data_IF_603005215020
#
_entry.id   IF_603005215020
#
_cell.length_a   1.000
_cell.length_b   1.000
_cell.length_c   1.000
_cell.angle_alpha   90.00
_cell.angle_beta   90.00
_cell.angle_gamma   90.00
#
_symmetry.space_group_name_H-M   'P 1'
#
loop_
_entity.id
_entity.type
_entity.pdbx_description
1 polymer ?
#
# COMPACT_ATOMS: atom_id res chain seq x y z
N UNK A 1 64.01 37.71 -0.84
CA UNK A 1 63.22 37.01 0.48
C UNK A 1 62.04 36.51 -0.05
N UNK A 2 61.39 35.18 -0.37
CA UNK A 2 60.35 34.44 -0.68
C UNK A 2 59.77 34.09 0.69
N UNK A 3 58.65 34.53 0.87
CA UNK A 3 57.76 34.40 2.05
C UNK A 3 56.99 33.42 1.34
N UNK A 4 56.55 32.02 1.74
CA UNK A 4 56.07 30.74 1.92
C UNK A 4 54.83 31.47 2.52
N UNK A 5 52.95 31.49 2.36
CA UNK A 5 52.49 31.57 3.16
C UNK A 5 52.08 29.76 2.84
N UNK A 6 51.57 28.73 3.87
CA UNK A 6 50.85 27.81 3.86
C UNK A 6 49.59 28.06 3.93
N UNK A 7 48.50 27.43 2.89
CA UNK A 7 47.41 27.25 3.34
C UNK A 7 47.13 25.81 4.21
N UNK A 8 46.70 26.24 4.99
CA UNK A 8 45.73 25.16 5.87
C UNK A 8 44.79 24.87 5.26
N UNK A 9 44.31 23.64 4.74
CA UNK A 9 42.79 23.00 4.17
C UNK A 9 41.98 22.89 5.47
N UNK A 10 41.12 23.45 5.64
CA UNK A 10 40.05 23.27 6.45
C UNK A 10 39.08 21.72 6.35
N UNK A 11 39.30 20.63 7.10
CA UNK A 11 38.90 19.78 6.44
C UNK A 11 37.08 19.78 7.24
N UNK A 12 36.28 20.02 6.23
CA UNK A 12 34.74 20.13 5.87
C UNK A 12 34.67 18.85 6.27
N UNK A 13 34.81 18.04 7.36
CA UNK A 13 33.64 16.67 7.77
C UNK A 13 32.43 17.10 7.46
N UNK A 14 31.43 17.21 6.59
CA UNK A 14 30.43 17.41 6.87
C UNK A 14 28.93 15.93 6.92
N UNK A 15 29.18 15.95 7.98
CA UNK A 15 27.94 15.16 8.97
C UNK A 15 27.27 15.09 8.08
N UNK A 16 26.74 13.89 6.85
CA UNK A 16 25.78 13.34 6.58
C UNK A 16 24.44 13.45 7.72
N UNK A 17 23.51 14.26 7.96
CA UNK A 17 22.53 13.89 9.16
C UNK A 17 22.12 13.09 8.24
N UNK A 18 21.33 11.69 9.37
CA UNK A 18 20.99 10.50 8.91
C UNK A 18 19.36 11.33 8.64
N UNK A 19 18.61 10.56 7.63
CA UNK A 19 17.77 10.88 7.43
C UNK A 19 16.55 10.77 8.75
N UNK A 20 15.94 11.56 9.24
CA UNK A 20 14.84 11.68 10.73
C UNK A 20 14.12 10.73 9.91
N UNK A 21 14.06 9.73 10.66
CA UNK A 21 12.54 8.57 10.48
C UNK A 21 11.69 9.14 10.76
N UNK A 22 10.43 8.60 9.33
CA UNK A 22 9.20 9.38 9.12
C UNK A 22 8.38 9.30 10.48
N UNK A 23 7.94 10.85 10.59
CA UNK A 23 7.07 11.03 11.80
C UNK A 23 5.51 10.70 11.57
N UNK A 24 5.21 9.43 12.09
CA UNK A 24 3.30 9.11 11.98
C UNK A 24 2.71 10.00 13.21
N UNK A 25 1.68 10.42 12.07
CA UNK A 25 0.58 11.10 13.21
C UNK A 25 0.30 10.26 14.36
N UNK A 26 -0.38 11.09 15.24
CA UNK A 26 -0.68 10.67 16.36
C UNK A 26 -1.90 9.76 16.29
N UNK A 27 -2.15 8.91 17.33
CA UNK A 27 -3.38 7.80 16.79
C UNK A 27 -4.93 8.82 16.98
N UNK A 28 -4.66 9.89 17.79
CA UNK A 28 -5.61 11.22 17.79
C UNK A 28 -5.93 11.73 16.32
N UNK A 29 -4.65 12.10 15.54
CA UNK A 29 -4.88 12.80 14.47
C UNK A 29 -5.34 11.48 13.52
N UNK A 30 -4.58 10.74 13.70
CA UNK A 30 -5.46 9.38 12.90
C UNK A 30 -6.87 9.46 12.79
N UNK A 31 -7.08 8.94 13.92
CA UNK A 31 -8.62 9.14 14.39
C UNK A 31 -9.64 10.24 13.80
N UNK A 32 -9.12 11.53 13.57
CA UNK A 32 -9.53 12.94 13.28
C UNK A 32 -9.88 12.31 11.65
N UNK A 33 -8.44 12.00 11.30
CA UNK A 33 -8.73 12.08 9.84
C UNK A 33 -9.15 10.57 9.57
N UNK A 34 -9.57 9.63 10.00
CA UNK A 34 -10.66 8.55 9.78
C UNK A 34 -11.62 8.94 9.79
N UNK A 35 -11.98 9.55 10.76
CA UNK A 35 -13.97 9.64 10.58
C UNK A 35 -13.90 10.68 9.75
N UNK A 36 -12.92 12.10 9.14
CA UNK A 36 -13.15 12.57 8.52
C UNK A 36 -13.40 12.22 6.80
N UNK A 37 -12.76 11.24 6.84
CA UNK A 37 -11.82 10.87 5.50
C UNK A 37 -12.10 9.34 4.71
N UNK A 38 -12.12 8.77 6.28
CA UNK A 38 -12.64 7.15 5.52
C UNK A 38 -10.69 6.34 5.73
N UNK A 39 -9.76 7.56 5.77
CA UNK A 39 -8.33 6.64 5.66
C UNK A 39 -7.33 8.01 6.21
N UNK A 40 -5.72 7.78 6.19
CA UNK A 40 -5.02 8.53 6.80
C UNK A 40 -3.21 7.48 5.50
N UNK A 41 -2.80 8.58 5.51
CA UNK A 41 -1.94 8.45 4.96
C UNK A 41 -0.82 8.85 5.25
N UNK A 42 0.35 7.69 5.60
CA UNK A 42 1.76 7.89 6.15
C UNK A 42 2.85 7.70 4.74
N UNK A 43 3.80 8.63 5.29
CA UNK A 43 4.64 9.15 4.32
C UNK A 43 6.01 8.29 4.71
N UNK A 44 6.61 8.15 3.37
CA UNK A 44 7.85 7.40 3.55
C UNK A 44 8.06 6.40 4.43
N UNK A 45 6.64 5.51 5.29
CA UNK A 45 6.64 4.53 6.05
C UNK A 45 7.61 3.08 6.09
N UNK A 46 7.80 3.37 4.83
CA UNK A 46 9.02 1.78 4.67
C UNK A 46 9.93 1.86 3.42
N UNK A 47 11.13 1.63 3.83
CA UNK A 47 12.16 1.92 2.96
C UNK A 47 12.35 1.66 1.38
N UNK A 48 12.78 2.36 0.57
CA UNK A 48 12.69 2.66 -1.21
C UNK A 48 13.54 1.24 -1.49
N UNK A 49 14.93 1.28 -0.83
CA UNK A 49 15.69 -0.05 -1.16
C UNK A 49 14.98 -1.41 -1.38
N UNK A 50 14.59 -1.80 -0.53
CA UNK A 50 14.33 -3.67 -0.26
C UNK A 50 12.95 -3.79 -0.84
N UNK A 51 11.88 -1.81 -1.49
CA UNK A 51 10.50 -2.45 -2.28
C UNK A 51 11.18 -2.22 -3.61
N UNK A 52 12.13 -1.69 -3.87
CA UNK A 52 12.52 -1.73 -5.13
C UNK A 52 13.20 -3.14 -5.85
N UNK A 53 13.66 -3.83 -5.00
CA UNK A 53 13.56 -4.87 -5.09
C UNK A 53 12.76 -6.42 -4.94
N UNK A 54 11.43 -6.15 -4.23
CA UNK A 54 10.58 -7.21 -4.28
C UNK A 54 9.43 -6.64 -5.41
N UNK A 55 9.47 -5.25 -5.84
CA UNK A 55 9.16 -4.83 -7.25
C UNK A 55 9.22 -5.53 -8.36
N UNK A 56 10.99 -5.85 -8.09
CA UNK A 56 11.41 -6.49 -9.53
C UNK A 56 11.29 -8.29 -9.27
N UNK A 57 10.74 -8.69 -8.22
CA UNK A 57 10.94 -10.23 -7.94
C UNK A 57 9.25 -10.67 -8.15
N UNK A 58 8.38 -9.78 -7.83
CA UNK A 58 7.17 -9.73 -8.19
C UNK A 58 6.90 -9.75 -9.56
N UNK A 59 7.30 -8.74 -10.74
CA UNK A 59 7.40 -8.36 -11.85
C UNK A 59 7.74 -10.05 -12.52
N UNK A 60 8.85 -10.52 -12.06
CA UNK A 60 9.37 -11.91 -12.58
C UNK A 60 9.14 -12.91 -12.26
N UNK A 61 8.34 -12.86 -11.30
CA UNK A 61 7.72 -14.23 -11.07
C UNK A 61 6.01 -14.48 -12.04
N UNK A 62 5.65 -13.53 -12.18
CA UNK A 62 4.41 -13.04 -13.14
C UNK A 62 4.95 -13.59 -14.45
N UNK A 63 6.09 -12.68 -14.77
CA UNK A 63 6.63 -12.74 -16.27
C UNK A 63 6.68 -14.27 -16.63
N UNK A 64 7.16 -14.74 -15.00
CA UNK A 64 7.95 -16.05 -15.54
C UNK A 64 6.28 -17.83 -15.41
N UNK A 65 5.68 -17.08 -14.87
CA UNK A 65 4.30 -17.97 -14.89
C UNK A 65 3.14 -17.47 -15.94
N UNK A 66 3.31 -16.45 -16.87
CA UNK A 66 2.68 -16.04 -17.88
C UNK A 66 3.24 -16.44 -18.96
N UNK A 67 4.79 -16.85 -18.81
CA UNK A 67 5.68 -17.49 -19.74
C UNK A 67 5.00 -19.14 -20.04
N UNK A 68 4.94 -19.36 -18.62
CA UNK A 68 5.29 -20.96 -18.07
C UNK A 68 3.50 -21.58 -18.49
N UNK A 69 2.62 -20.56 -19.12
CA UNK A 69 1.01 -20.67 -19.68
C UNK A 69 -0.14 -20.62 -18.26
N UNK A 70 0.71 -20.28 -17.60
CA UNK A 70 -0.37 -19.78 -15.90
C UNK A 70 -1.60 -18.85 -16.43
N UNK A 71 -2.86 -19.75 -16.24
CA UNK A 71 -3.78 -18.64 -15.81
C UNK A 71 -4.30 -18.28 -14.45
N UNK A 72 -4.25 -17.06 -14.46
CA UNK A 72 -4.80 -15.96 -13.29
C UNK A 72 -6.09 -16.83 -13.01
N UNK A 73 -6.93 -16.65 -11.89
CA UNK A 73 -8.27 -16.40 -11.45
C UNK A 73 -8.26 -15.36 -10.23
N UNK A 74 -9.75 -14.70 -10.14
CA UNK A 74 -9.78 -13.73 -9.14
C UNK A 74 -10.81 -12.68 -9.78
N UNK A 75 -11.43 -12.24 -8.94
CA UNK A 75 -12.51 -11.16 -9.32
C UNK A 75 -11.71 -9.46 -10.40
N UNK A 76 -10.25 -9.30 -10.22
CA UNK A 76 -9.77 -8.45 -10.75
C UNK A 76 -9.01 -8.94 -12.08
N UNK A 77 -9.04 -10.14 -12.17
CA UNK A 77 -8.04 -10.48 -13.24
C UNK A 77 -8.63 -10.05 -14.89
N UNK A 78 -10.13 -10.05 -14.97
CA UNK A 78 -10.23 -9.71 -16.49
C UNK A 78 -10.42 -8.21 -16.50
N UNK A 79 -9.88 -7.60 -15.41
CA UNK A 79 -9.58 -6.43 -15.38
C UNK A 79 -7.79 -5.62 -15.20
N UNK A 80 -7.56 -6.70 -15.70
CA UNK A 80 -5.82 -6.50 -15.23
C UNK A 80 -5.28 -6.13 -13.82
N UNK A 81 -5.97 -6.62 -12.56
CA UNK A 81 -5.82 -6.39 -11.53
C UNK A 81 -5.60 -8.13 -10.92
N UNK A 82 -4.23 -8.35 -10.74
CA UNK A 82 -3.95 -10.20 -10.10
C UNK A 82 -3.79 -9.60 -8.80
N UNK A 83 -4.34 -10.49 -7.96
CA UNK A 83 -4.06 -10.42 -6.59
C UNK A 83 -3.36 -11.94 -6.96
N UNK A 84 -2.15 -11.34 -5.77
CA UNK A 84 -1.25 -12.55 -5.29
C UNK A 84 -0.94 -12.73 -3.96
N UNK A 85 0.04 -13.78 -3.29
CA UNK A 85 0.36 -13.65 -1.91
C UNK A 85 2.26 -12.88 -2.32
N UNK A 86 3.05 -12.03 -1.78
CA UNK A 86 3.72 -11.48 -2.10
C UNK A 86 5.05 -12.32 -1.60
N UNK A 87 4.92 -13.64 -1.09
CA UNK A 87 6.02 -14.10 -0.50
C UNK A 87 6.49 -13.38 0.71
N UNK A 88 7.58 -14.31 1.25
CA UNK A 88 8.30 -13.75 2.80
C UNK A 88 9.40 -13.07 2.37
N UNK A 89 10.04 -12.26 1.69
CA UNK A 89 10.70 -11.80 0.73
C UNK A 89 9.81 -10.09 1.52
N UNK A 90 8.98 -10.35 1.65
CA UNK A 90 8.26 -8.63 1.38
C UNK A 90 7.64 -8.82 3.21
N UNK A 91 8.81 -9.45 4.11
CA UNK A 91 8.33 -9.37 5.41
C UNK A 91 9.17 -7.91 6.28
N UNK A 92 9.93 -7.68 6.14
CA UNK A 92 11.06 -6.57 6.38
C UNK A 92 9.56 -4.77 6.35
N UNK A 93 8.61 -5.53 5.22
CA UNK A 93 7.21 -4.56 5.36
C UNK A 93 6.53 -4.43 6.28
N UNK A 94 6.48 -5.74 6.90
CA UNK A 94 5.78 -6.02 8.07
C UNK A 94 6.24 -5.10 9.28
N UNK A 95 7.46 -6.01 9.18
CA UNK A 95 8.46 -5.69 10.52
C UNK A 95 8.45 -3.90 10.69
N UNK A 96 8.54 -2.96 9.35
CA UNK A 96 8.84 -1.65 9.32
C UNK A 96 7.67 -0.70 9.76
N UNK A 97 6.35 -1.45 9.66
CA UNK A 97 4.99 -1.27 9.85
C UNK A 97 4.82 -1.63 11.46
N UNK A 98 5.04 -2.61 12.14
CA UNK A 98 5.16 -2.89 13.05
C UNK A 98 6.41 -1.96 14.27
N UNK A 99 7.11 -1.93 13.78
CA UNK A 99 8.45 -0.81 14.49
C UNK A 99 8.17 0.91 14.34
N UNK A 100 7.44 0.99 13.66
CA UNK A 100 7.04 2.60 13.66
C UNK A 100 5.20 2.62 14.29
N UNK A 101 4.74 1.74 14.52
CA UNK A 101 3.65 1.73 15.52
C UNK A 101 2.47 2.08 14.63
N UNK A 102 2.73 1.22 13.33
CA UNK A 102 1.10 1.65 12.26
C UNK A 102 0.31 0.56 13.32
N UNK A 103 0.77 -0.41 13.43
CA UNK A 103 -0.56 -1.68 14.22
C UNK A 103 -0.67 -1.29 15.56
N UNK A 104 -0.57 -0.30 16.37
CA UNK A 104 -1.14 0.25 17.57
C UNK A 104 -1.86 1.43 17.26
N UNK A 105 -1.68 2.06 15.71
CA UNK A 105 -2.85 2.70 15.40
C UNK A 105 -4.08 2.52 14.96
N UNK A 106 -3.68 0.95 14.09
CA UNK A 106 -4.87 -0.51 13.53
C UNK A 106 -5.52 -0.34 14.69
N UNK A 107 -4.80 -1.10 15.52
CA UNK A 107 -5.54 -1.56 17.33
C UNK A 107 -6.43 0.00 17.46
N UNK A 108 -5.94 0.56 17.70
CA UNK A 108 -6.48 1.97 18.56
C UNK A 108 -7.66 2.13 17.55
N UNK A 109 -7.50 2.53 16.21
CA UNK A 109 -9.08 2.82 15.13
C UNK A 109 -9.95 1.60 15.29
N UNK A 110 -9.59 0.21 15.50
CA UNK A 110 -10.20 -0.87 15.70
C UNK A 110 -11.43 -0.94 16.87
N UNK A 111 -12.52 -1.33 17.01
CA UNK A 111 -13.56 -1.38 17.81
C UNK A 111 -13.11 -2.95 18.64
N UNK A 112 -12.58 -3.72 18.03
CA UNK A 112 -12.02 -5.10 17.93
C UNK A 112 -10.69 -5.33 18.62
N UNK A 113 -10.06 -6.21 18.83
CA UNK A 113 -9.20 -6.94 19.39
C UNK A 113 -8.77 -7.81 18.09
N UNK A 114 -7.31 -6.85 17.35
CA UNK A 114 -6.82 -7.31 16.03
C UNK A 114 -6.22 -8.46 16.75
N UNK A 115 -5.84 -9.32 15.77
CA UNK A 115 -4.88 -10.68 15.31
C UNK A 115 -3.74 -9.82 14.06
N UNK A 116 -2.85 -11.12 13.80
CA UNK A 116 -1.91 -10.68 12.79
C UNK A 116 -2.84 -9.99 11.43
N UNK A 117 -2.38 -9.49 10.28
CA UNK A 117 -3.18 -9.16 9.62
C UNK A 117 -3.29 -10.51 8.33
N UNK A 118 -4.09 -10.40 7.44
CA UNK A 118 -3.76 -11.27 6.15
C UNK A 118 -2.74 -10.33 5.66
N UNK A 119 -1.98 -10.89 4.54
CA UNK A 119 -0.98 -10.36 4.07
C UNK A 119 -1.22 -10.64 2.06
N UNK A 120 -1.06 -9.61 1.26
CA UNK A 120 -1.47 -10.23 0.36
C UNK A 120 -0.90 -8.86 -0.88
N UNK A 121 -0.87 -8.95 -2.09
CA UNK A 121 -0.59 -8.03 -3.13
C UNK A 121 -1.31 -7.50 -4.44
N UNK A 122 -1.70 -6.71 -4.69
CA UNK A 122 -2.63 -6.38 -6.06
C UNK A 122 -1.46 -6.32 -6.43
N UNK A 123 -1.55 -6.48 -8.27
CA UNK A 123 -0.68 -6.16 -9.26
C UNK A 123 -1.26 -6.02 -10.37
N UNK A 124 -1.49 -4.31 -10.27
CA UNK A 124 -1.43 -3.85 -11.48
C UNK A 124 -1.31 -4.23 -13.01
N UNK A 125 -1.50 -4.73 -13.65
CA UNK A 125 -0.87 -4.97 -15.32
C UNK A 125 -1.05 -4.02 -16.18
N UNK A 126 0.14 -3.89 -17.34
CA UNK A 126 -0.05 -2.94 -18.03
C UNK A 126 -1.13 -3.47 -19.22
N UNK A 127 -1.61 -2.48 -19.67
CA UNK A 127 -2.87 -2.34 -20.27
C UNK A 127 -4.11 -3.01 -19.75
N UNK A 128 -4.08 -2.57 -18.21
CA UNK A 128 -5.43 -3.25 -17.51
C UNK A 128 -6.48 -1.86 -17.68
N UNK A 129 -7.59 -2.06 -17.86
CA UNK A 129 -8.68 -1.47 -17.38
C UNK A 129 -9.29 -0.76 -16.05
N UNK A 130 -10.37 0.04 -15.75
CA UNK A 130 -10.69 0.30 -14.22
C UNK A 130 -11.30 -0.34 -14.09
N UNK A 131 -11.26 -1.20 -12.70
CA UNK A 131 -12.61 -2.01 -12.16
C UNK A 131 -13.54 -0.96 -11.71
N UNK A 132 -14.72 -1.72 -11.26
CA UNK A 132 -15.73 -1.07 -10.97
C UNK A 132 -15.79 -0.24 -9.88
N UNK A 133 -16.11 0.65 -9.40
CA UNK A 133 -16.29 1.46 -8.11
C UNK A 133 -16.89 0.24 -6.85
N UNK A 134 -15.94 -0.08 -5.72
CA UNK A 134 -16.60 -0.75 -4.56
C UNK A 134 -16.20 -0.49 -3.37
N UNK A 135 -16.12 -1.25 -2.69
CA UNK A 135 -16.03 -1.57 -0.88
C UNK A 135 -15.65 -3.08 -1.14
N UNK A 136 -14.62 -3.29 -0.19
CA UNK A 136 -13.57 -3.99 0.19
C UNK A 136 -14.53 -5.44 1.03
N UNK A 137 -15.72 -4.94 1.50
CA UNK A 137 -16.16 -5.66 2.68
C UNK A 137 -17.96 -5.29 3.01
N UNK A 138 -18.38 -5.88 3.66
CA UNK A 138 -19.83 -5.47 4.05
C UNK A 138 -19.74 -4.40 5.23
N UNK A 139 -20.57 -3.38 4.80
CA UNK A 139 -20.59 -2.22 6.06
C UNK A 139 -21.01 -3.03 7.75
N UNK A 140 -21.59 -4.24 7.68
CA UNK A 140 -22.09 -4.40 8.83
C UNK A 140 -20.86 -4.94 9.70
N UNK A 141 -19.39 -5.39 8.86
CA UNK A 141 -18.58 -5.32 9.72
C UNK A 141 -17.47 -5.07 8.41
N UNK A 142 -17.08 -3.42 8.88
CA UNK A 142 -16.36 -3.04 8.30
C UNK A 142 -14.54 -3.46 8.97
N UNK A 143 -13.90 -3.67 8.55
CA UNK A 143 -12.31 -3.53 8.13
C UNK A 143 -11.19 -2.50 7.65
N UNK A 144 -9.91 -2.68 8.29
CA UNK A 144 -9.35 -2.02 8.14
C UNK A 144 -8.30 -2.96 7.22
N UNK A 145 -7.42 -1.70 6.12
CA UNK A 145 -6.39 -2.14 5.07
C UNK A 145 -5.37 -1.10 5.06
N UNK A 146 -4.44 -1.63 5.42
CA UNK A 146 -3.23 -0.58 4.82
C UNK A 146 -2.16 -1.21 3.65
N UNK A 147 -2.72 -0.54 2.56
CA UNK A 147 -1.97 -0.72 1.08
C UNK A 147 -0.67 0.46 1.25
N UNK A 148 0.47 -0.34 0.76
CA UNK A 148 1.69 -0.03 0.81
C UNK A 148 2.38 0.05 -0.62
N UNK A 149 2.34 1.41 -0.76
CA UNK A 149 2.82 1.30 -2.67
C UNK A 149 5.00 0.95 -2.69
N UNK A 150 4.60 -0.31 -3.36
CA UNK A 150 5.48 -0.78 -3.67
C UNK A 150 6.35 0.11 -4.61
N UNK A 151 5.66 0.71 -5.58
CA UNK A 151 6.51 1.79 -6.56
C UNK A 151 6.12 3.12 -6.13
N UNK A 152 5.97 4.22 -6.83
CA UNK A 152 5.72 5.30 -6.92
C UNK A 152 4.15 5.22 -7.61
N UNK A 153 3.20 5.24 -7.23
CA UNK A 153 1.87 5.05 -7.89
C UNK A 153 1.63 6.50 -8.10
N UNK A 154 1.04 7.24 -10.27
CA UNK A 154 0.75 8.47 -10.73
C UNK A 154 -0.49 7.70 -11.13
N UNK A 155 -0.88 8.81 -11.93
CA UNK A 155 -1.73 8.93 -13.31
C UNK A 155 -1.78 7.80 -14.42
N UNK A 156 -0.59 7.73 -14.55
CA UNK A 156 0.17 6.88 -15.87
C UNK A 156 -0.32 5.31 -15.16
N UNK A 157 0.26 5.11 -14.07
CA UNK A 157 0.55 3.38 -13.81
C UNK A 157 -0.57 3.09 -13.00
N UNK A 158 -1.83 3.90 -12.68
CA UNK A 158 -3.33 3.56 -12.09
C UNK A 158 -3.37 3.43 -10.94
N UNK A 159 -2.77 5.02 -10.55
CA UNK A 159 -3.18 5.49 -9.26
C UNK A 159 -4.45 4.74 -8.72
N UNK A 160 -4.59 4.72 -7.29
CA UNK A 160 -6.04 4.33 -6.77
C UNK A 160 -6.94 5.48 -7.09
N UNK A 161 -8.05 5.29 -7.06
CA UNK A 161 -9.69 6.48 -7.37
C UNK A 161 -10.17 6.13 -6.12
N UNK A 162 -10.13 7.10 -5.12
CA UNK A 162 -11.20 6.67 -4.31
C UNK A 162 -12.21 7.92 -4.17
N UNK A 163 -13.37 7.72 -3.61
CA UNK A 163 -14.89 8.71 -3.34
C UNK A 163 -15.04 9.16 -2.00
N UNK A 164 -14.47 10.36 -2.08
CA UNK A 164 -14.43 10.88 -0.62
C UNK A 164 -15.31 10.71 0.34
N UNK A 165 -15.74 10.46 1.39
CA UNK A 165 -16.24 10.39 2.27
C UNK A 165 -17.55 9.47 2.51
N UNK A 166 -17.25 8.39 1.68
CA UNK A 166 -18.40 7.26 1.34
C UNK A 166 -18.37 6.18 2.21
N UNK A 167 -17.34 6.24 3.57
CA UNK A 167 -17.20 5.45 4.52
C UNK A 167 -18.50 6.19 4.83
N UNK A 168 -19.13 7.11 5.36
CA UNK A 168 -20.05 7.49 6.01
C UNK A 168 -21.23 7.10 6.53
N UNK A 169 -21.29 6.46 5.78
CA UNK A 169 -22.87 6.14 5.42
C UNK A 169 -23.35 4.79 4.34
N UNK A 170 -24.36 4.33 4.15
CA UNK A 170 -24.52 3.27 3.14
C UNK A 170 -24.70 4.07 1.71
N UNK A 171 -23.99 3.89 0.42
CA UNK A 171 -24.47 4.32 -0.64
C UNK A 171 -24.95 3.27 -1.53
N UNK A 172 -26.14 3.10 -2.63
CA UNK A 172 -26.14 2.67 -3.54
C UNK A 172 -25.38 2.73 -4.78
N UNK A 173 -25.31 1.59 -5.58
CA UNK A 173 -24.30 1.97 -6.91
C UNK A 173 -24.48 3.22 -7.50
N UNK A 174 -25.65 3.65 -7.75
CA UNK A 174 -26.36 4.82 -8.38
C UNK A 174 -25.99 5.67 -7.70
N UNK A 175 -25.96 5.87 -6.73
CA UNK A 175 -25.95 7.53 -6.08
C UNK A 175 -24.67 7.90 -6.00
N UNK A 176 -23.16 6.92 -6.17
CA UNK A 176 -21.85 6.13 -5.83
C UNK A 176 -21.55 6.94 -7.98
N UNK A 177 -22.29 6.65 -8.51
CA UNK A 177 -22.18 7.25 -10.27
C UNK A 177 -22.50 8.77 -10.43
N UNK A 178 -23.39 9.23 -9.34
CA UNK A 178 -23.58 10.48 -9.67
C UNK A 178 -22.60 11.26 -8.83
N UNK A 179 -21.42 10.97 -7.86
CA UNK A 179 -20.92 11.48 -7.31
C UNK A 179 -19.50 11.86 -7.97
N UNK A 180 -19.27 12.55 -9.07
CA UNK A 180 -18.55 12.96 -9.73
C UNK A 180 -17.46 13.71 -9.30
N UNK A 181 -17.55 14.39 -8.53
CA UNK A 181 -16.72 15.73 -8.11
C UNK A 181 -16.29 15.69 -6.49
N UNK A 182 -16.25 14.03 -5.99
CA UNK A 182 -15.87 13.48 -4.86
C UNK A 182 -14.83 12.64 -5.09
N UNK A 183 -14.54 12.67 -6.40
CA UNK A 183 -13.40 11.37 -7.24
C UNK A 183 -12.39 12.31 -7.13
N UNK A 184 -10.94 11.12 -6.05
CA UNK A 184 -9.84 11.64 -6.27
C UNK A 184 -8.92 10.57 -6.16
N UNK A 185 -7.77 10.93 -7.25
CA UNK A 185 -6.78 10.10 -7.27
C UNK A 185 -5.56 9.86 -6.30
N UNK A 186 -5.21 8.67 -5.60
CA UNK A 186 -4.33 8.96 -4.93
C UNK A 186 -2.90 8.47 -5.02
N UNK A 187 -2.07 9.66 -5.46
CA UNK A 187 -0.96 9.81 -5.26
C UNK A 187 0.44 9.49 -4.32
N UNK A 188 0.77 8.70 -4.51
CA UNK A 188 1.61 7.57 -3.41
C UNK A 188 3.37 7.42 -3.95
N UNK A 189 3.80 7.96 -3.38
CA UNK A 189 5.36 7.45 -3.28
C UNK A 189 5.82 6.27 -2.85
N UNK A 190 7.29 5.46 -3.36
CA UNK A 190 7.39 4.59 -3.04
C UNK A 190 7.88 4.22 -1.26
N UNK A 191 7.01 3.15 -0.64
CA UNK A 191 7.00 3.27 0.88
C UNK A 191 6.06 3.90 1.11
N UNK A 192 4.95 5.08 1.14
CA UNK A 192 4.01 5.68 1.57
C UNK A 192 2.83 4.07 1.74
N UNK A 193 2.44 4.13 2.62
CA UNK A 193 0.86 3.35 3.46
C UNK A 193 -0.11 4.42 3.34
N UNK A 194 -1.37 4.01 3.04
CA UNK A 194 -2.65 4.24 3.23
C UNK A 194 -3.12 2.91 3.74
N UNK A 195 -3.47 3.77 5.32
CA UNK A 195 -4.35 2.89 6.11
C UNK A 195 -5.94 3.55 5.88
N UNK A 196 -6.96 2.81 5.60
CA UNK A 196 -8.00 3.18 4.93
C UNK A 196 -9.38 1.75 5.82
N UNK A 197 -10.40 2.00 5.68
CA UNK A 197 -11.43 1.61 5.85
C UNK A 197 -11.89 0.90 5.08
N UNK A 198 -12.39 -0.75 4.81
CA UNK A 198 -12.65 -1.57 3.95
C UNK A 198 -14.01 -0.40 3.36
N UNK A 199 -15.04 0.17 3.98
CA UNK A 199 -16.32 0.63 3.40
C UNK A 199 -16.24 1.80 2.37
N UNK A 200 -14.86 2.58 2.34
CA UNK A 200 -14.21 3.37 1.70
C UNK A 200 -14.78 2.87 -0.16
N UNK A 201 -15.43 3.28 -0.89
CA UNK A 201 -15.92 3.19 -2.50
C UNK A 201 -14.32 3.83 -3.19
N UNK A 202 -13.83 3.09 -3.62
CA UNK A 202 -12.72 3.26 -4.47
C UNK A 202 -13.00 2.45 -5.47
N UNK A 203 -11.81 2.02 -6.53
CA UNK A 203 -11.57 0.98 -7.74
C UNK A 203 -9.33 1.27 -8.11
N UNK A 204 -9.13 0.44 -8.64
CA UNK A 204 -8.04 0.88 -9.19
C UNK A 204 -8.21 1.21 -10.55
N UNK A 205 -7.41 1.81 -11.20
CA UNK A 205 -7.65 2.85 -12.54
C UNK A 205 -6.56 1.84 -13.35
N UNK A 206 -6.56 2.26 -14.42
CA UNK A 206 -5.95 1.51 -15.78
C UNK A 206 -4.33 1.70 -15.84
N UNK A 207 -3.88 1.08 -15.66
CA UNK A 207 -1.76 1.13 -16.24
C UNK A 207 -1.56 1.52 -17.94
N UNK A 208 -1.13 2.24 -18.25
CA UNK A 208 -1.17 2.83 -19.26
C UNK A 208 0.59 2.72 -19.61
N UNK A 209 1.12 2.21 -18.06
CA UNK A 209 2.50 2.21 -18.53
C UNK A 209 2.93 0.82 -18.62
N UNK A 210 4.56 0.96 -19.24
CA UNK A 210 4.96 -1.19 -19.62
C UNK A 210 5.14 -1.68 -18.26
N UNK A 211 4.97 -1.02 -17.11
CA UNK A 211 5.64 -2.21 -15.84
C UNK A 211 3.92 -2.08 -15.23
N UNK A 212 4.45 -3.75 -14.34
CA UNK A 212 2.98 -3.82 -13.46
C UNK A 212 3.17 -2.42 -12.19
N UNK A 213 2.10 -3.01 -11.70
CA UNK A 213 2.15 -1.56 -10.47
C UNK A 213 1.90 -2.72 -9.42
N UNK A 214 2.78 -3.02 -8.85
CA UNK A 214 2.71 -3.71 -7.36
C UNK A 214 1.89 -3.03 -6.14
N UNK A 215 0.96 -3.58 -5.48
CA UNK A 215 0.53 -2.84 -4.26
C UNK A 215 0.16 -4.06 -3.13
N UNK A 216 0.92 -3.72 -2.10
CA UNK A 216 1.07 -4.96 -0.92
C UNK A 216 -0.82 -4.53 -0.12
N UNK A 217 -1.20 -5.23 0.33
CA UNK A 217 -2.54 -5.08 1.28
C UNK A 217 -2.00 -5.76 2.43
N UNK A 218 -2.31 -5.28 3.76
CA UNK A 218 -2.70 -6.06 4.80
C UNK A 218 -3.75 -5.47 5.50
N UNK A 219 -4.55 -6.68 5.71
CA UNK A 219 -5.99 -6.87 5.88
C UNK A 219 -6.35 -7.64 7.19
N UNK A 220 -7.30 -6.79 7.86
CA UNK A 220 -7.79 -7.09 9.21
C UNK A 220 -9.13 -7.64 9.15
N UNK A 221 -9.41 -8.27 7.79
CA UNK A 221 -11.15 -8.86 7.79
C UNK A 221 -11.11 -9.98 8.79
N UNK A 222 -12.47 -9.83 9.38
CA UNK A 222 -12.76 -10.97 10.77
C UNK A 222 -11.48 -11.08 11.74
N UNK A 223 -10.78 -9.44 11.56
CA UNK A 223 -9.69 -9.36 13.51
C UNK A 223 -8.68 -10.10 12.73
N UNK A 224 -8.42 -9.92 11.56
CA UNK A 224 -7.44 -10.80 11.30
C UNK A 224 -6.93 -12.59 10.64
N UNK A 225 -5.46 -12.59 10.60
CA UNK A 225 -5.27 -13.91 9.99
C UNK A 225 -5.22 -14.93 11.76
N UNK A 226 -6.06 -16.10 11.66
CA UNK A 226 -5.58 -16.68 12.68
C UNK A 226 -3.91 -17.58 12.64
N UNK A 227 -3.68 -17.27 11.99
CA UNK A 227 -2.12 -18.13 12.12
C UNK A 227 -1.39 -17.30 12.73
N UNK A 228 -0.02 -18.01 13.44
CA UNK A 228 0.65 -17.50 14.25
C UNK A 228 1.71 -16.55 13.18
N UNK A 229 2.16 -16.93 11.87
CA UNK A 229 2.73 -16.52 10.70
C UNK A 229 2.22 -16.12 9.78
N UNK A 230 1.58 -14.72 9.51
CA UNK A 230 1.15 -14.43 8.34
C UNK A 230 2.24 -14.99 7.25
N UNK A 231 3.08 -14.86 6.88
CA UNK A 231 3.97 -15.72 5.61
C UNK A 231 4.66 -16.46 5.71
N UNK A 232 3.61 -17.74 6.37
CA UNK A 232 3.78 -19.33 6.32
C UNK A 232 2.87 -19.84 4.95
N UNK A 233 2.04 -19.13 4.46
CA UNK A 233 1.34 -19.38 3.31
C UNK A 233 2.22 -19.68 2.12
N UNK A 234 1.50 -20.71 1.48
CA UNK A 234 2.36 -21.37 0.38
C UNK A 234 4.19 -21.42 0.32
N UNK A 235 4.22 -21.76 1.48
CA UNK A 235 5.67 -21.98 1.80
C UNK A 235 6.31 -21.04 2.11
N UNK A 236 5.38 -19.46 1.70
CA UNK A 236 7.02 -18.56 1.66
C UNK A 236 7.16 -17.45 0.38
N UNK A 237 6.84 -18.50 -0.17
CA UNK A 237 7.08 -18.11 -1.86
C UNK A 237 5.79 -17.19 -2.51
N UNK A 238 6.13 -16.03 -3.42
CA UNK A 238 5.58 -15.71 -4.44
C UNK A 238 4.54 -16.25 -4.78
N UNK A 239 3.01 -16.15 -4.46
CA UNK A 239 1.68 -17.42 -5.52
C UNK A 239 0.65 -16.43 -6.51
N UNK A 240 0.38 -16.78 -7.16
CA UNK A 240 -0.86 -15.68 -7.80
C UNK A 240 -1.87 -16.26 -8.10
#
# INVERSE_FOLDING_TARGET
>A
VLCLARVTMADSSSALSSPLAPAIPSLADCRRAFDMDGYVLFKGAVPRAPLAALARDLTSKWQADVAGGAMFQGGGNLSGHLNCFPGSASRFVYTALEGLGVFDIVAGLSPEKLRKPNIGCNLNLPGSHAQNEHIDGYRAKPFLIANVAVVDTDLTNGAMEIIDRTHQRDYKYWEIMLRRGHRRRLLMNQGDVLLRTSTLWHRGMPNHSSNPRPMLAFTWENGGSPETDPYAAHGGNIAF
#
